data_IF_688849150296
#
_entry.id   IF_688849150296
#
_cell.length_a   1.000
_cell.length_b   1.000
_cell.length_c   1.000
_cell.angle_alpha   90.00
_cell.angle_beta   90.00
_cell.angle_gamma   90.00
#
_symmetry.space_group_name_H-M   'P 1'
#
loop_
_entity.id
_entity.type
_entity.pdbx_description
1 polymer ?
#
# COMPACT_ATOMS: atom_id res chain seq x y z
N UNK A 1 0.81 -15.57 -8.61
CA UNK A 1 2.41 -14.80 -8.17
C UNK A 1 1.52 -13.37 -7.63
N UNK A 2 2.10 -12.73 -6.74
CA UNK A 2 1.91 -11.22 -6.67
C UNK A 2 2.91 -10.72 -7.34
N UNK A 3 3.13 -10.09 -8.06
CA UNK A 3 4.29 -8.94 -8.74
C UNK A 3 3.51 -7.55 -8.68
N UNK A 4 4.67 -6.69 -7.63
CA UNK A 4 3.86 -5.10 -8.00
C UNK A 4 4.00 -4.78 -9.13
N UNK A 5 5.21 -5.23 -9.68
CA UNK A 5 5.63 -4.98 -11.47
C UNK A 5 4.59 -5.59 -12.14
N UNK A 6 3.24 -5.68 -12.06
CA UNK A 6 2.82 -5.78 -13.12
C UNK A 6 2.04 -4.36 -13.66
N UNK A 7 1.66 -4.97 -15.14
CA UNK A 7 1.37 -3.66 -16.05
C UNK A 7 0.05 -3.23 -15.42
N UNK A 8 -0.67 -2.47 -15.58
CA UNK A 8 -1.90 -1.57 -14.78
C UNK A 8 -2.81 -2.15 -16.12
N UNK A 9 -3.58 -3.00 -15.28
CA UNK A 9 -4.98 -3.54 -16.19
C UNK A 9 -6.01 -2.67 -16.15
N UNK A 10 -7.35 -3.20 -16.83
CA UNK A 10 -8.68 -2.50 -16.42
C UNK A 10 -9.19 -2.75 -15.58
N UNK A 11 -10.32 -1.78 -14.93
CA UNK A 11 -10.65 -1.99 -13.80
C UNK A 11 -11.13 -3.51 -13.05
N UNK A 12 -11.89 -4.08 -14.07
CA UNK A 12 -12.12 -5.55 -13.88
C UNK A 12 -11.40 -6.15 -13.86
N UNK A 13 -10.17 -6.48 -14.27
CA UNK A 13 -8.82 -7.38 -14.17
C UNK A 13 -8.03 -6.74 -12.83
N UNK A 14 -8.11 -5.77 -12.41
CA UNK A 14 -7.57 -5.07 -11.08
C UNK A 14 -8.33 -5.52 -10.01
N UNK A 15 -9.78 -5.55 -10.20
CA UNK A 15 -10.51 -5.93 -9.26
C UNK A 15 -10.43 -7.07 -8.73
N UNK A 16 -10.38 -8.34 -10.02
CA UNK A 16 -10.51 -9.67 -10.15
C UNK A 16 -9.11 -9.87 -9.36
N UNK A 17 -7.74 -9.07 -10.00
CA UNK A 17 -6.57 -9.62 -9.71
C UNK A 17 -6.71 -9.41 -7.85
N UNK A 18 -6.87 -8.53 -7.31
CA UNK A 18 -7.09 -7.96 -6.25
C UNK A 18 -7.75 -9.05 -5.02
N UNK A 19 -8.90 -9.87 -5.29
CA UNK A 19 -10.25 -10.39 -4.61
C UNK A 19 -9.05 -11.91 -4.68
N UNK A 20 -8.42 -12.32 -5.86
CA UNK A 20 -7.44 -13.31 -5.78
C UNK A 20 -6.80 -13.58 -4.92
N UNK A 21 -5.87 -11.67 -4.58
CA UNK A 21 -4.70 -12.09 -3.38
C UNK A 21 -5.06 -11.72 -2.34
N UNK A 22 -6.57 -11.14 -2.09
CA UNK A 22 -6.46 -10.59 -0.47
C UNK A 22 -6.90 -11.99 0.22
N UNK A 23 -6.61 -12.95 0.01
CA UNK A 23 -7.17 -14.66 0.83
C UNK A 23 -5.84 -14.67 1.06
N UNK A 24 -4.67 -14.64 0.53
CA UNK A 24 -3.49 -15.05 1.01
C UNK A 24 -2.59 -14.79 1.93
N UNK A 25 -1.99 -15.13 2.46
CA UNK A 25 -1.23 -15.02 3.99
C UNK A 25 0.38 -14.59 3.04
N UNK A 26 1.11 -14.17 3.74
CA UNK A 26 2.50 -13.33 3.79
C UNK A 26 2.23 -11.84 3.77
N UNK A 27 3.90 -11.67 4.20
CA UNK A 27 4.37 -10.11 3.78
C UNK A 27 4.24 -9.10 2.24
N UNK A 28 3.79 -10.02 1.39
CA UNK A 28 3.82 -9.60 0.21
C UNK A 28 2.69 -8.97 -0.13
N UNK A 29 1.54 -9.70 0.25
CA UNK A 29 0.53 -10.07 0.25
C UNK A 29 -0.48 -8.86 1.28
N UNK A 30 0.26 -8.61 2.49
CA UNK A 30 -0.13 -7.46 3.61
C UNK A 30 0.33 -6.15 2.92
N UNK A 31 1.24 -5.96 2.29
CA UNK A 31 1.85 -4.96 1.57
C UNK A 31 0.41 -4.37 0.91
N UNK A 32 0.33 -5.45 -0.15
CA UNK A 32 -0.90 -4.93 -1.23
C UNK A 32 -1.61 -4.89 -0.38
N UNK A 33 -2.24 -5.66 0.56
CA UNK A 33 -3.78 -5.05 1.08
C UNK A 33 -3.89 -3.66 2.08
N UNK A 34 -2.48 -3.22 2.75
CA UNK A 34 -1.73 -1.43 3.26
C UNK A 34 -2.11 -0.55 1.87
N UNK A 35 -1.52 -0.86 0.91
CA UNK A 35 -1.47 0.00 -0.15
C UNK A 35 -2.98 0.28 -0.48
N UNK A 36 -3.50 -0.56 -0.50
CA UNK A 36 -5.17 -0.68 -1.41
C UNK A 36 -6.44 -0.07 -0.05
N UNK A 37 -6.08 -0.32 0.61
CA UNK A 37 -6.72 0.18 1.63
C UNK A 37 -6.89 2.15 1.89
N UNK A 38 -5.53 1.62 1.78
CA UNK A 38 -4.84 3.61 1.72
C UNK A 38 -5.16 4.71 0.89
N UNK A 39 -5.14 3.68 -0.78
CA UNK A 39 -5.62 4.31 -2.00
C UNK A 39 -6.63 4.74 -1.65
N UNK A 40 -7.54 3.25 -1.50
CA UNK A 40 -9.42 3.02 -1.83
C UNK A 40 -9.72 4.46 -0.77
N UNK A 41 -9.34 4.82 0.88
CA UNK A 41 -9.55 6.09 1.37
C UNK A 41 -9.34 6.72 1.65
N UNK A 42 -7.91 7.62 0.96
CA UNK A 42 -7.47 8.66 0.34
C UNK A 42 -8.30 9.19 -0.78
N UNK A 43 -9.10 8.42 -1.77
CA UNK A 43 -9.90 8.68 -3.28
C UNK A 43 -11.11 8.95 -2.22
N UNK A 44 -11.42 8.09 -1.34
CA UNK A 44 -12.77 8.49 -1.07
C UNK A 44 -12.99 9.89 -0.34
N UNK A 45 -11.99 9.86 0.74
CA UNK A 45 -11.34 11.36 1.36
C UNK A 45 -11.26 12.22 0.53
N UNK A 46 -10.38 12.47 -0.58
CA UNK A 46 -10.51 13.29 -1.70
C UNK A 46 -12.13 13.96 -2.32
N UNK A 47 -12.58 12.62 -2.82
CA UNK A 47 -14.20 12.55 -3.22
C UNK A 47 -14.97 13.54 -2.36
N UNK A 48 -14.71 13.15 -0.84
CA UNK A 48 -15.69 13.81 -0.14
C UNK A 48 -15.48 15.34 0.20
N UNK A 49 -14.04 15.51 0.48
CA UNK A 49 -13.79 16.93 0.52
C UNK A 49 -14.15 18.09 -0.50
N UNK A 50 -14.16 17.48 -2.28
CA UNK A 50 -14.80 17.76 -3.46
C UNK A 50 -15.96 18.36 -2.85
N UNK A 51 -16.99 17.15 -2.81
CA UNK A 51 -18.30 17.69 -2.39
C UNK A 51 -19.06 18.16 -1.35
N UNK A 52 -18.63 17.75 -0.36
CA UNK A 52 -18.85 18.31 0.92
C UNK A 52 -18.39 19.80 1.72
N UNK A 53 -16.51 19.84 1.46
CA UNK A 53 -15.95 21.07 1.58
C UNK A 53 -15.74 21.71 0.25
N UNK A 54 -15.67 21.92 -0.86
CA UNK A 54 -15.65 22.63 -1.78
C UNK A 54 -13.75 22.38 -1.98
N UNK A 55 -12.90 21.56 -1.38
CA UNK A 55 -11.58 21.89 -0.93
C UNK A 55 -11.44 20.91 -2.08
N UNK A 56 -10.06 20.62 -2.83
CA UNK A 56 -9.47 20.10 -4.19
C UNK A 56 -8.17 19.66 -3.46
N UNK A 57 -7.87 18.49 -3.08
CA UNK A 57 -6.64 17.91 -3.62
C UNK A 57 -5.52 17.96 -4.88
N UNK A 58 -4.36 18.31 -5.10
CA UNK A 58 -3.58 17.78 -5.98
C UNK A 58 -3.68 16.34 -6.05
N UNK A 59 -3.38 15.74 -7.35
CA UNK A 59 -3.11 14.50 -7.67
C UNK A 59 -1.52 14.37 -6.51
N UNK A 60 -0.56 14.78 -6.74
CA UNK A 60 0.59 15.00 -5.88
C UNK A 60 0.63 14.75 -4.49
N UNK A 61 -0.39 15.80 -3.88
CA UNK A 61 -0.65 15.80 -2.36
C UNK A 61 -1.66 14.69 -2.12
N UNK A 62 -2.50 13.66 -2.66
CA UNK A 62 -2.99 12.47 -2.49
C UNK A 62 -1.97 11.20 -2.52
N UNK A 63 -1.73 11.51 -3.21
CA UNK A 63 -0.06 10.39 -3.82
C UNK A 63 0.67 10.79 -2.70
N UNK A 64 0.76 11.77 -2.26
CA UNK A 64 1.81 11.75 -0.55
C UNK A 64 1.06 11.62 0.47
N UNK A 65 -0.02 11.72 0.52
CA UNK A 65 -0.76 11.73 1.78
C UNK A 65 -0.78 9.74 2.08
N UNK A 66 -0.86 9.32 0.25
CA UNK A 66 -0.68 7.24 0.29
C UNK A 66 0.34 7.14 0.94
N UNK A 67 1.36 7.35 0.67
CA UNK A 67 2.47 7.38 1.11
C UNK A 67 3.30 7.52 2.48
N UNK A 68 2.38 8.23 3.43
CA UNK A 68 3.08 8.92 4.15
C UNK A 68 1.97 7.89 5.38
N UNK A 69 0.79 7.05 4.88
CA UNK A 69 -0.01 6.33 5.69
C UNK A 69 0.45 5.23 5.50
N UNK A 70 0.90 4.59 4.12
CA UNK A 70 2.04 3.34 4.40
C UNK A 70 3.28 3.35 5.04
N UNK A 71 3.52 4.50 4.80
CA UNK A 71 4.93 4.66 6.21
C UNK A 71 4.54 4.61 7.41
N UNK A 72 3.55 5.55 7.69
CA UNK A 72 2.74 4.75 9.18
C UNK A 72 2.47 3.82 10.05
N UNK A 73 2.00 3.33 8.52
CA UNK A 73 1.96 1.92 8.62
C UNK A 73 2.78 0.63 9.45
N UNK A 74 3.62 1.11 8.52
CA UNK A 74 5.19 0.22 8.52
C UNK A 74 5.60 0.43 9.55
N UNK A 75 5.66 1.61 10.45
CA UNK A 75 6.53 1.35 11.90
C UNK A 75 6.13 0.46 12.84
N UNK A 76 4.45 0.19 12.91
CA UNK A 76 4.15 -1.24 14.03
C UNK A 76 4.88 -2.05 12.99
N UNK A 77 5.22 -2.22 12.18
CA UNK A 77 5.49 -4.12 11.43
C UNK A 77 6.66 -4.48 12.20
N UNK A 78 7.26 -5.82 12.70
CA UNK A 78 7.65 -6.37 13.67
C UNK A 78 7.95 -7.81 13.05
N UNK A 79 8.87 -8.35 13.09
CA UNK A 79 9.38 -9.57 12.79
C UNK A 79 9.06 -10.30 11.41
N UNK A 80 9.61 -9.00 10.26
CA UNK A 80 9.63 -9.58 8.90
C UNK A 80 10.54 -10.39 8.43
N UNK A 81 10.20 -11.63 7.93
CA UNK A 81 11.03 -12.49 7.69
C UNK A 81 12.19 -11.51 6.22
N UNK A 82 13.21 -11.48 6.61
CA UNK A 82 14.89 -11.21 6.45
C UNK A 82 14.23 -12.10 4.60
N UNK A 83 14.19 -11.57 3.77
CA UNK A 83 14.56 -12.21 2.36
C UNK A 83 14.90 -10.96 1.54
N UNK A 84 15.63 -11.57 0.33
CA UNK A 84 16.15 -10.56 -0.59
C UNK A 84 14.28 -9.82 -1.30
N UNK A 85 13.55 -10.50 -1.18
CA UNK A 85 12.09 -10.11 -2.02
C UNK A 85 11.68 -9.11 -0.97
N UNK A 86 11.46 -9.74 0.37
CA UNK A 86 10.94 -8.35 1.05
C UNK A 86 11.96 -7.22 1.12
N UNK A 87 13.21 -7.04 1.31
CA UNK A 87 13.92 -5.96 1.34
C UNK A 87 13.53 -5.36 -0.01
N UNK A 88 13.67 -5.61 -1.23
CA UNK A 88 13.69 -5.25 -2.73
C UNK A 88 11.76 -4.85 -2.94
N UNK A 89 10.91 -4.90 -1.79
CA UNK A 89 9.63 -4.74 -1.72
C UNK A 89 9.51 -3.17 -0.96
N UNK A 90 10.19 -3.61 0.52
CA UNK A 90 10.26 -2.27 1.27
C UNK A 90 10.87 -1.34 0.76
N UNK A 91 11.90 -1.34 0.07
CA UNK A 91 12.68 0.08 -1.02
C UNK A 91 12.16 0.45 -2.20
N UNK A 92 11.25 -0.59 -2.49
CA UNK A 92 10.88 0.22 -3.94
C UNK A 92 9.43 1.23 -3.26
N UNK A 93 9.30 1.24 -2.21
CA UNK A 93 7.43 1.49 -1.52
C UNK A 93 8.26 2.90 -0.67
N UNK A 94 9.50 3.06 -0.80
CA UNK A 94 10.44 3.77 0.54
C UNK A 94 10.50 3.74 1.82
N UNK A 95 10.49 2.47 2.00
CA UNK A 95 9.83 1.59 3.82
C UNK A 95 11.29 1.70 3.87
N UNK A 96 11.48 1.69 5.56
CA UNK A 96 12.80 1.96 6.36
C UNK A 96 13.01 0.62 7.15
N UNK A 97 14.22 -0.17 7.16
CA UNK A 97 14.51 -1.63 7.38
C UNK A 97 14.44 -1.67 8.98
N UNK A 98 13.99 -0.79 9.67
CA UNK A 98 13.36 -0.92 10.92
C UNK A 98 12.91 -2.30 11.49
N UNK A 99 12.00 -2.54 10.39
CA UNK A 99 10.78 -3.95 9.98
C UNK A 99 11.58 -5.29 10.37
N UNK A 100 12.36 -5.81 9.89
CA UNK A 100 13.54 -6.67 9.41
C UNK A 100 13.77 -7.00 11.06
N UNK A 101 13.99 -6.07 12.39
CA UNK A 101 14.55 -6.20 13.66
C UNK A 101 13.40 -7.01 14.24
N UNK A 102 14.15 -7.99 14.70
CA UNK A 102 13.09 -9.20 15.55
C UNK A 102 13.34 -8.08 17.07
N UNK A 103 12.22 -8.19 17.75
CA UNK A 103 11.83 -7.82 18.84
C UNK A 103 12.86 -8.89 19.93
N UNK A 104 13.82 -8.19 20.79
CA UNK A 104 14.61 -9.21 21.80
C UNK A 104 13.19 -10.03 22.92
#
# INVERSE_FOLDING_TARGET
>A
MVSIYKVVGTFDQEIGWILNHLLTSGFKFFIVKVLLSTATYNIWFERNNRVFRGKRQSHLQVIQAIQAEVHAASVAWRNVKRTFANWELCLALGLSDYMFIVAK
#
